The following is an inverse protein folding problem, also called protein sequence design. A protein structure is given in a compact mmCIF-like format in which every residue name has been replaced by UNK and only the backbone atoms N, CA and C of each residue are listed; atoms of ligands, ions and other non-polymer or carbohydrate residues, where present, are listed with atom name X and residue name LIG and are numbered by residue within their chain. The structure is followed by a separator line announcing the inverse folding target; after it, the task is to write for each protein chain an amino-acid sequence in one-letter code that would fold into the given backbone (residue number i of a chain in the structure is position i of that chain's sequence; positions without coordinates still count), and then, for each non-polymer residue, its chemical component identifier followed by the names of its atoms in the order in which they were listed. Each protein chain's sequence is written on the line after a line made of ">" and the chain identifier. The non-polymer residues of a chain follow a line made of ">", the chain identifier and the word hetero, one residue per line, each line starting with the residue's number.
data_IF_379489791797
#
_entry.id   IF_379489791797
#
_cell.length_a   1.000
_cell.length_b   1.000
_cell.length_c   1.000
_cell.angle_alpha   90.00
_cell.angle_beta   90.00
_cell.angle_gamma   90.00
#
_symmetry.space_group_name_H-M   'P 1'
#
loop_
_entity.id
_entity.type
_entity.pdbx_description
1 polymer ?
#
# COMPACT_ATOMS: atom_id res chain seq x y z
N UNK A 1 14.00 21.29 -1.84
CA UNK A 1 12.68 19.91 -1.42
C UNK A 1 11.98 19.49 -2.84
N UNK A 2 11.69 19.40 -3.77
CA UNK A 2 10.64 18.49 -4.76
C UNK A 2 9.57 18.55 -4.20
N UNK A 3 8.47 19.05 -4.54
CA UNK A 3 7.09 19.14 -4.11
C UNK A 3 6.06 18.14 -4.23
N UNK A 4 5.62 17.24 -3.85
CA UNK A 4 5.00 15.64 -4.31
C UNK A 4 3.20 16.31 -4.91
N UNK A 5 3.07 16.16 -6.03
CA UNK A 5 2.17 16.40 -6.44
C UNK A 5 1.23 15.02 -5.31
N UNK A 6 0.17 15.89 -4.63
CA UNK A 6 -0.28 14.53 -4.00
C UNK A 6 -1.58 13.81 -5.52
N UNK A 7 -1.61 12.70 -5.11
CA UNK A 7 -1.96 11.48 -6.02
C UNK A 7 -3.53 10.99 -5.49
N UNK A 8 -4.74 10.87 -6.09
CA UNK A 8 -6.04 10.83 -5.75
C UNK A 8 -6.33 9.45 -5.21
N UNK A 9 -5.22 8.21 -5.65
CA UNK A 9 -5.00 7.00 -4.87
C UNK A 9 -4.14 6.98 -4.08
N UNK A 10 -2.90 7.63 -4.27
CA UNK A 10 -1.41 6.95 -2.83
C UNK A 10 -1.62 7.86 -1.95
N UNK A 11 -2.28 7.68 -1.12
CA UNK A 11 -2.19 7.93 0.96
C UNK A 11 -0.63 8.40 1.27
N UNK A 12 0.34 7.37 0.58
CA UNK A 12 1.55 8.37 1.00
C UNK A 12 2.23 9.48 0.14
N UNK A 13 1.66 9.63 -1.08
CA UNK A 13 1.58 11.38 -1.63
C UNK A 13 1.44 12.13 -0.93
N UNK A 14 -0.07 11.77 -0.12
CA UNK A 14 -0.63 12.98 0.56
C UNK A 14 0.11 13.33 1.77
N UNK A 15 0.79 12.58 2.48
CA UNK A 15 1.67 12.71 3.41
C UNK A 15 2.94 13.15 3.34
N UNK A 16 3.67 13.20 1.97
CA UNK A 16 4.61 13.84 1.98
C UNK A 16 4.07 14.69 1.33
N UNK A 17 3.10 15.59 1.25
CA UNK A 17 2.79 16.72 0.23
C UNK A 17 2.31 17.79 1.40
N UNK A 18 1.50 17.44 2.41
CA UNK A 18 1.66 17.82 3.28
C UNK A 18 2.65 18.18 4.45
N UNK A 19 3.60 17.20 4.36
CA UNK A 19 5.04 17.31 5.37
C UNK A 19 5.79 18.44 4.74
N UNK A 20 5.65 18.83 3.17
CA UNK A 20 6.30 19.22 2.35
C UNK A 20 6.10 21.16 2.57
N UNK A 21 4.66 21.21 2.55
CA UNK A 21 3.94 22.33 2.95
C UNK A 21 4.78 23.12 4.19
N UNK A 22 4.11 22.01 5.32
CA UNK A 22 4.87 22.11 6.76
C UNK A 22 6.24 22.69 7.21
N UNK A 23 7.16 22.00 6.32
CA UNK A 23 8.64 22.34 6.13
C UNK A 23 8.59 23.66 5.19
N UNK A 24 8.06 23.64 4.38
CA UNK A 24 8.80 24.80 3.49
C UNK A 24 7.72 26.10 3.55
N UNK A 25 6.75 25.96 4.68
CA UNK A 25 5.58 26.99 4.63
C UNK A 25 5.98 28.71 4.81
N UNK A 26 7.20 29.05 5.58
CA UNK A 26 7.58 30.53 5.35
C UNK A 26 8.08 30.86 3.84
N UNK A 27 9.48 29.62 3.04
CA UNK A 27 9.38 29.65 1.94
C UNK A 27 8.02 30.12 0.90
N UNK A 28 7.29 29.38 1.09
CA UNK A 28 6.22 29.15 0.86
C UNK A 28 4.92 30.44 0.10
N UNK A 29 5.23 30.69 1.71
CA UNK A 29 4.16 32.15 1.50
C UNK A 29 4.81 33.18 0.86
N UNK A 30 6.30 33.62 0.89
CA UNK A 30 7.10 34.20 0.51
C UNK A 30 7.05 34.71 -1.00
N UNK A 31 7.01 33.08 -1.59
CA UNK A 31 7.34 32.70 -3.07
C UNK A 31 5.65 33.55 -3.58
N UNK A 32 4.29 32.81 -3.06
CA UNK A 32 3.09 33.34 -3.24
C UNK A 32 2.81 35.10 -3.18
N UNK A 33 3.90 35.42 -2.33
CA UNK A 33 3.45 36.71 -2.01
C UNK A 33 4.42 37.47 -3.27
N UNK A 34 5.48 37.04 -3.65
CA UNK A 34 6.34 37.40 -4.44
C UNK A 34 5.39 37.44 -6.16
N UNK A 35 5.22 36.05 -6.56
CA UNK A 35 4.20 35.63 -7.72
C UNK A 35 3.02 36.42 -7.81
N UNK A 36 2.34 37.03 -6.86
CA UNK A 36 0.84 38.10 -6.53
C UNK A 36 1.07 39.21 -6.76
N UNK A 37 2.26 39.66 -6.73
CA UNK A 37 2.43 40.63 -6.90
C UNK A 37 2.97 41.58 -8.19
N UNK A 38 3.77 40.79 -9.00
CA UNK A 38 4.06 40.73 -10.58
C UNK A 38 2.79 41.31 -11.47
N UNK A 39 1.66 40.98 -11.23
CA UNK A 39 0.26 40.70 -11.87
C UNK A 39 0.72 40.37 -13.30
N UNK A 40 1.27 38.90 -13.16
CA UNK A 40 1.20 38.11 -14.41
C UNK A 40 -0.16 37.33 -14.38
N UNK A 41 -0.38 36.25 -15.05
CA UNK A 41 -1.58 35.16 -15.03
C UNK A 41 -1.76 34.44 -13.78
N UNK A 42 -0.51 33.97 -13.78
CA UNK A 42 -0.76 33.25 -12.69
C UNK A 42 -0.94 34.27 -10.76
N UNK A 43 -0.66 35.18 -10.92
CA UNK A 43 -1.24 35.93 -9.77
C UNK A 43 -2.34 35.77 -9.49
N UNK A 44 -3.35 36.23 -10.08
CA UNK A 44 -4.91 35.29 -9.53
C UNK A 44 -4.76 34.01 -8.61
N UNK A 45 -4.09 33.07 -9.25
CA UNK A 45 -3.86 31.89 -8.81
C UNK A 45 -2.95 31.83 -7.50
N UNK A 46 -2.12 32.66 -7.46
CA UNK A 46 -1.10 32.47 -6.29
C UNK A 46 -1.70 33.58 -5.21
N UNK A 47 -2.38 34.73 -5.38
CA UNK A 47 -2.94 34.98 -4.45
C UNK A 47 -4.21 34.41 -3.48
N UNK A 48 -5.31 33.64 -4.45
CA UNK A 48 -6.01 32.24 -3.83
C UNK A 48 -5.77 31.35 -2.45
N UNK A 49 -4.42 31.20 -3.19
CA UNK A 49 -3.70 29.66 -2.93
C UNK A 49 -3.04 30.50 -1.26
N UNK A 50 -2.16 31.59 -1.69
CA UNK A 50 -2.08 32.25 -0.24
C UNK A 50 -3.20 33.18 0.60
N UNK A 51 -4.21 33.33 0.10
CA UNK A 51 -5.14 33.47 1.10
C UNK A 51 -5.97 31.92 1.77
N UNK A 52 -5.85 30.69 1.27
CA UNK A 52 -6.19 29.60 1.73
C UNK A 52 -5.01 29.54 3.07
N UNK A 53 -3.78 29.54 2.53
CA UNK A 53 -2.68 29.12 3.66
C UNK A 53 -2.79 29.98 5.12
N UNK A 54 -2.80 31.13 4.50
CA UNK A 54 -2.77 32.25 5.48
C UNK A 54 -4.27 31.87 6.36
N UNK A 55 -4.93 31.44 6.13
CA UNK A 55 -6.19 30.83 7.21
C UNK A 55 -5.51 29.85 8.35
N UNK A 56 -6.12 30.44 9.36
CA UNK A 56 -5.93 29.38 10.53
C UNK A 56 -6.42 28.25 10.54
N UNK A 57 -7.67 28.14 10.06
CA UNK A 57 -8.67 26.67 9.95
C UNK A 57 -7.52 25.71 9.14
N UNK A 58 -7.61 26.58 8.07
CA UNK A 58 -6.50 25.78 7.35
C UNK A 58 -5.70 25.29 7.96
N UNK A 59 -4.09 25.84 8.45
CA UNK A 59 -3.35 25.64 9.22
C UNK A 59 -3.50 24.47 10.06
N UNK A 60 -4.47 24.68 10.99
CA UNK A 60 -4.80 23.59 11.92
C UNK A 60 -5.35 22.44 11.44
N UNK A 61 -6.11 22.34 10.34
CA UNK A 61 -6.43 20.73 9.56
C UNK A 61 -5.13 20.42 8.88
N UNK A 62 -4.17 21.25 8.83
CA UNK A 62 -2.81 20.88 7.77
C UNK A 62 -2.12 20.15 9.07
N UNK A 63 -1.98 20.51 10.58
CA UNK A 63 -1.25 20.07 11.46
C UNK A 63 -2.02 19.07 11.86
N UNK A 64 -3.47 18.72 11.77
CA UNK A 64 -4.14 17.76 12.64
C UNK A 64 -3.68 16.34 11.60
N UNK A 65 -4.59 16.68 10.44
CA UNK A 65 -4.16 15.38 9.23
C UNK A 65 -2.47 14.60 9.43
N UNK A 66 -1.89 16.07 9.78
CA UNK A 66 0.03 15.26 9.40
C UNK A 66 -0.55 13.67 10.07
N UNK A 67 0.02 13.97 11.45
CA UNK A 67 0.03 12.55 11.97
C UNK A 67 -0.98 11.60 11.84
N UNK A 68 -2.02 11.67 11.16
CA UNK A 68 -3.00 10.80 10.70
C UNK A 68 -2.64 10.06 9.46
N UNK A 69 -2.08 11.28 8.33
CA UNK A 69 -1.47 10.67 7.56
C UNK A 69 -0.06 9.79 7.53
N UNK A 70 0.56 10.14 8.52
CA UNK A 70 2.15 9.48 8.75
C UNK A 70 1.17 8.33 9.31
N UNK A 71 0.74 7.46 9.81
CA UNK A 71 0.40 6.84 10.63
C UNK A 71 -0.43 5.56 9.44
N UNK A 72 -1.00 6.51 8.04
CA UNK A 72 -1.58 5.44 6.83
C UNK A 72 -0.58 5.31 6.21
N UNK A 73 0.65 6.25 5.97
CA UNK A 73 1.31 6.25 5.52
C UNK A 73 3.14 4.83 5.34
N UNK A 74 2.71 4.82 6.89
CA UNK A 74 3.75 3.48 7.69
C UNK A 74 2.71 2.40 7.22
N UNK A 75 1.83 2.22 7.39
CA UNK A 75 0.54 1.04 7.39
C UNK A 75 0.93 0.94 5.84
N UNK A 76 0.42 1.87 4.91
CA UNK A 76 0.83 1.32 3.89
C UNK A 76 2.29 0.86 2.83
N UNK A 77 3.45 1.29 3.63
CA UNK A 77 4.72 0.36 3.52
C UNK A 77 4.79 -0.44 4.41
N UNK A 78 3.91 -0.90 5.66
CA UNK A 78 4.17 -2.35 5.90
C UNK A 78 3.37 -3.49 4.58
N UNK A 79 2.23 -2.97 4.52
CA UNK A 79 1.63 -3.73 3.39
C UNK A 79 1.99 -3.93 2.47
N UNK A 80 3.19 -2.99 2.02
CA UNK A 80 4.23 -3.21 0.48
C UNK A 80 5.77 -4.11 0.63
N UNK A 81 5.61 -4.52 1.89
CA UNK A 81 6.73 -5.71 2.06
C UNK A 81 6.73 -7.00 1.25
N UNK A 82 7.93 -7.73 1.11
CA UNK A 82 7.65 -8.59 0.22
C UNK A 82 7.87 -9.80 0.77
N UNK A 83 7.87 -9.33 1.99
CA UNK A 83 7.68 -10.65 3.49
C UNK A 83 6.66 -10.63 4.33
N UNK A 84 5.27 -9.73 4.12
CA UNK A 84 4.52 -9.95 4.84
C UNK A 84 3.93 -10.98 5.09
N UNK A 85 3.99 -11.47 6.31
CA UNK A 85 3.17 -12.94 6.92
C UNK A 85 2.18 -12.64 7.41
N UNK A 86 1.53 -13.18 7.38
CA UNK A 86 -0.68 -12.75 7.75
C UNK A 86 -0.46 -12.31 8.85
N UNK A 87 0.55 -12.89 10.07
CA UNK A 87 0.70 -13.29 11.44
C UNK A 87 0.90 -11.26 11.86
N UNK A 88 1.92 -11.07 11.26
CA UNK A 88 2.76 -9.49 11.08
C UNK A 88 1.32 -8.71 10.87
N UNK A 89 0.20 -8.78 9.77
CA UNK A 89 -1.06 -8.51 9.21
C UNK A 89 -1.40 -8.04 10.07
N UNK A 90 -2.29 -8.64 10.87
CA UNK A 90 -3.27 -8.54 12.03
C UNK A 90 -2.57 -7.71 12.86
N UNK A 91 -1.45 -7.61 13.41
CA UNK A 91 0.00 -6.44 14.12
C UNK A 91 -0.19 -5.13 13.82
N UNK A 92 -0.04 -5.30 12.83
CA UNK A 92 0.07 -3.78 11.87
C UNK A 92 -1.36 -2.98 11.55
N UNK A 93 -2.44 -4.12 11.23
CA UNK A 93 -3.74 -3.37 11.09
C UNK A 93 -3.95 -3.12 12.67
N UNK A 94 -3.65 -3.66 13.79
CA UNK A 94 -4.63 -3.75 15.17
C UNK A 94 -3.60 -2.47 15.53
N UNK A 95 -2.22 -1.99 15.29
CA UNK A 95 -0.94 -1.18 16.00
C UNK A 95 -2.01 -0.06 14.96
N UNK A 96 -1.86 0.29 14.00
CA UNK A 96 -2.18 1.36 13.16
C UNK A 96 -4.30 2.07 13.68
N UNK A 97 -5.09 0.36 13.79
CA UNK A 97 -6.26 1.19 14.81
C UNK A 97 -6.04 1.53 15.85
N UNK A 98 -5.08 0.96 16.68
CA UNK A 98 -4.99 2.14 17.67
C UNK A 98 -4.35 3.50 17.87
N UNK A 99 -3.65 3.28 16.83
CA UNK A 99 -2.78 5.01 16.83
C UNK A 99 -4.09 6.11 16.23
N UNK A 100 -4.67 5.26 15.45
CA UNK A 100 -6.20 6.10 14.42
C UNK A 100 -7.12 6.90 15.77
N UNK A 101 -7.56 5.68 16.73
CA UNK A 101 -7.97 5.84 17.91
C UNK A 101 -7.74 6.96 18.84
N UNK A 102 -6.54 6.42 19.22
CA UNK A 102 -5.59 7.49 19.94
C UNK A 102 -5.59 9.05 19.48
N UNK A 103 -5.48 9.45 18.10
CA UNK A 103 -5.83 10.77 17.49
C UNK A 103 -7.03 11.04 17.26
N UNK A 104 -8.09 10.63 17.81
CA UNK A 104 -9.22 11.16 18.31
C UNK A 104 -9.00 12.20 19.73
N UNK A 105 -8.43 11.58 20.42
CA UNK A 105 -8.31 12.12 22.18
C UNK A 105 -7.70 13.18 21.87
N UNK A 106 -8.07 14.57 21.54
CA UNK A 106 -7.62 15.54 21.07
C UNK A 106 -7.41 16.58 22.56
N UNK A 107 -6.61 16.74 23.55
CA UNK A 107 -6.44 17.77 24.58
C UNK A 107 -6.20 18.83 24.26
N UNK A 108 -6.99 19.62 25.42
CA UNK A 108 -6.71 20.83 25.80
C UNK A 108 -5.13 21.53 25.25
N UNK A 109 -4.14 21.07 25.59
CA UNK A 109 -2.80 21.39 25.40
C UNK A 109 -2.63 21.05 23.79
N UNK A 110 -3.13 19.77 23.76
CA UNK A 110 -2.51 19.80 21.63
C UNK A 110 -3.44 20.71 20.83
N UNK A 111 -4.88 21.46 21.51
CA UNK A 111 -5.09 22.51 20.65
C UNK A 111 -4.36 23.86 20.92
N UNK A 112 -3.92 24.18 22.04
CA UNK A 112 -2.63 25.27 22.48
C UNK A 112 -1.91 25.52 21.55
N UNK A 113 -0.78 23.87 21.52
CA UNK A 113 0.42 23.80 20.90
C UNK A 113 0.09 23.98 19.66
N UNK A 114 -1.27 23.90 18.97
CA UNK A 114 -0.78 24.21 17.34
C UNK A 114 -1.41 25.15 17.29
N UNK A 115 -2.31 26.19 17.94
CA UNK A 115 -2.83 27.21 17.95
C UNK A 115 -1.00 28.43 18.29
N UNK A 116 -0.55 28.15 19.58
CA UNK A 116 0.98 28.90 19.27
C UNK A 116 1.96 28.64 17.96
N UNK A 117 1.54 27.39 16.90
CA UNK A 117 2.34 26.96 16.19
C UNK A 117 2.04 27.85 15.12
N UNK A 118 0.95 27.89 15.03
CA UNK A 118 0.10 29.05 13.97
C UNK A 118 0.31 30.09 14.26
N UNK A 119 0.42 30.81 15.05
CA UNK A 119 0.87 32.40 15.68
C UNK A 119 1.96 32.50 15.31
N UNK A 120 2.94 32.04 15.36
CA UNK A 120 4.57 31.79 15.29
C UNK A 120 4.93 31.92 13.64
N UNK A 121 3.86 31.47 13.15
CA UNK A 121 3.66 31.48 11.72
C UNK A 121 3.96 33.30 10.83
N UNK A 122 4.48 33.29 10.25
CA UNK A 122 4.95 34.51 9.48
C UNK A 122 3.11 35.35 8.64
N UNK A 123 2.69 35.94 9.69
CA UNK A 123 1.17 36.73 8.53
C UNK A 123 1.58 37.51 7.71
N UNK A 124 1.02 36.96 6.49
CA UNK A 124 0.48 37.84 5.46
C UNK A 124 -0.70 38.94 5.46
N UNK A 125 0.25 40.07 5.53
CA UNK A 125 -0.84 41.13 5.55
C UNK A 125 -2.21 41.06 4.79
N UNK A 126 -3.66 41.08 5.39
CA UNK A 126 -4.78 40.33 4.02
C UNK A 126 -4.82 41.72 3.13
N UNK A 127 -4.63 40.88 2.37
CA UNK A 127 -4.54 41.85 0.96
C UNK A 127 -6.19 42.64 1.05
N UNK A 128 -5.86 44.17 1.05
CA UNK A 128 -7.23 44.54 1.09
C UNK A 128 -8.37 44.78 -0.24
N UNK A 129 -7.35 43.87 -1.29
CA UNK A 129 -8.27 43.81 -2.29
C UNK A 129 -9.60 42.59 -2.13
N UNK A 130 -9.44 41.74 -1.39
CA UNK A 130 -10.51 40.63 -1.03
C UNK A 130 -11.32 40.80 -0.05
N UNK A 131 -11.76 42.04 0.04
CA UNK A 131 -12.50 42.96 0.97
C UNK A 131 -14.00 41.99 1.13
N UNK A 132 -14.28 42.34 -0.19
CA UNK A 132 -15.99 40.97 -0.18
C UNK A 132 -16.38 39.54 0.54
N UNK A 133 -14.71 39.03 0.81
CA UNK A 133 -14.67 37.72 1.80
C UNK A 133 -14.34 37.81 2.72
N UNK A 134 -15.11 38.77 3.51
CA UNK A 134 -14.23 38.65 5.05
C UNK A 134 -14.70 37.94 5.51
N UNK A 135 -14.16 36.60 5.80
CA UNK A 135 -14.54 35.54 7.19
C UNK A 135 -15.12 36.17 8.03
N UNK A 136 -15.75 36.14 8.35
CA UNK A 136 -16.73 36.91 9.35
C UNK A 136 -15.94 36.59 10.52
N UNK A 137 -15.17 37.58 11.41
CA UNK A 137 -14.38 37.10 13.12
C UNK A 137 -15.01 36.00 14.08
N UNK A 138 -15.97 35.41 13.10
CA UNK A 138 -16.93 34.34 14.48
C UNK A 138 -15.50 33.95 14.84
N UNK A 139 -15.31 33.71 16.33
CA UNK A 139 -13.91 32.89 16.53
C UNK A 139 -14.28 31.40 16.46
N UNK A 140 -13.30 31.31 15.61
CA UNK A 140 -13.19 29.79 14.88
C UNK A 140 -13.09 28.97 16.05
N UNK A 141 -13.67 27.79 16.49
CA UNK A 141 -13.68 26.99 17.29
C UNK A 141 -13.30 25.72 16.35
N UNK A 142 -12.18 25.44 16.94
CA UNK A 142 -10.95 24.61 16.09
C UNK A 142 -11.36 23.30 16.59
N UNK A 143 -12.24 23.11 18.20
CA UNK A 143 -12.77 21.99 18.60
C UNK A 143 -14.49 21.50 18.05
N UNK A 144 -14.95 22.35 17.41
CA UNK A 144 -16.18 22.28 17.00
C UNK A 144 -15.52 22.03 15.65
N UNK A 145 -14.35 22.56 14.70
CA UNK A 145 -14.29 21.85 13.60
C UNK A 145 -13.47 20.30 13.51
N UNK A 146 -12.65 20.37 14.74
CA UNK A 146 -12.24 18.82 15.07
C UNK A 146 -13.26 17.70 15.24
N UNK A 147 -14.11 17.85 16.27
CA UNK A 147 -15.44 17.09 16.71
C UNK A 147 -16.16 16.53 15.47
N UNK A 148 -16.71 17.71 14.17
CA UNK A 148 -17.27 17.76 13.38
C UNK A 148 -16.71 17.29 12.07
N UNK A 149 -15.61 17.39 11.70
CA UNK A 149 -14.93 17.35 9.99
C UNK A 149 -13.61 15.74 10.48
N UNK A 150 -12.71 16.37 11.34
CA UNK A 150 -11.76 15.57 11.43
C UNK A 150 -12.30 14.05 11.95
N UNK A 151 -12.76 14.02 13.46
CA UNK A 151 -13.38 12.61 13.94
C UNK A 151 -14.05 11.78 12.96
N UNK A 152 -15.17 12.46 12.65
CA UNK A 152 -15.49 11.83 11.61
C UNK A 152 -14.92 10.89 10.42
N UNK A 153 -13.81 11.93 9.72
CA UNK A 153 -12.82 11.21 8.29
C UNK A 153 -12.05 10.44 9.27
N UNK A 154 -11.40 10.18 10.80
CA UNK A 154 -10.90 9.35 11.64
C UNK A 154 -11.78 7.82 11.57
N UNK A 155 -13.00 8.00 11.80
CA UNK A 155 -14.02 7.10 12.07
C UNK A 155 -14.21 6.63 10.74
N UNK A 156 -14.38 6.81 9.69
CA UNK A 156 -14.41 6.54 8.36
C UNK A 156 -13.25 5.44 7.79
N UNK A 157 -12.12 6.14 8.13
CA UNK A 157 -11.17 5.69 8.05
C UNK A 157 -11.06 4.11 8.83
N UNK A 158 -11.31 4.30 9.69
CA UNK A 158 -11.11 3.06 10.85
C UNK A 158 -11.94 1.90 10.59
N UNK A 159 -13.46 2.31 10.11
CA UNK A 159 -14.22 1.25 9.76
C UNK A 159 -13.82 0.82 8.13
N UNK A 160 -13.44 1.60 7.18
CA UNK A 160 -12.64 1.39 6.23
C UNK A 160 -11.53 -0.21 6.50
N UNK A 161 -10.93 0.17 7.49
CA UNK A 161 -9.59 -0.89 7.31
C UNK A 161 -10.00 -1.96 7.96
N UNK A 162 -11.08 -1.43 9.14
CA UNK A 162 -11.54 -2.95 9.82
C UNK A 162 -12.74 -3.62 8.64
N UNK A 163 -12.83 -2.65 8.18
CA UNK A 163 -14.13 -3.81 6.73
C UNK A 163 -13.54 -4.44 6.03
N UNK A 164 -12.22 -3.96 5.09
CA UNK A 164 -11.18 -5.05 4.50
C UNK A 164 -10.29 -6.02 5.42
N UNK A 165 -9.74 -5.96 6.60
CA UNK A 165 -8.84 -6.85 7.80
C UNK A 165 -9.85 -7.00 8.76
N UNK A 166 -11.23 -7.96 7.97
CA UNK A 166 -11.87 -8.22 9.31
C UNK A 166 -11.39 -9.51 9.76
N UNK A 167 -11.38 -9.12 11.23
CA UNK A 167 -10.45 -10.51 12.12
C UNK A 167 -10.54 -11.88 11.84
N UNK A 168 -11.74 -12.38 11.18
CA UNK A 168 -12.06 -13.74 10.95
C UNK A 168 -11.28 -13.75 9.34
N UNK A 169 -11.31 -13.07 8.63
CA UNK A 169 -10.77 -13.51 7.62
C UNK A 169 -9.18 -13.43 7.99
N UNK A 170 -8.63 -12.43 8.83
CA UNK A 170 -6.96 -12.48 8.98
C UNK A 170 -6.84 -13.85 9.91
N UNK A 171 -7.55 -14.19 10.62
CA UNK A 171 -7.17 -15.92 11.34
C UNK A 171 -7.27 -16.70 10.05
N UNK A 172 -8.38 -16.29 9.47
CA UNK A 172 -8.26 -17.64 8.28
C UNK A 172 -6.75 -17.94 7.57
N UNK A 173 -6.40 -16.47 7.08
CA UNK A 173 -5.07 -16.74 6.87
C UNK A 173 -3.77 -17.06 7.49
N UNK A 174 -3.86 -16.64 8.86
CA UNK A 174 -3.13 -17.08 9.78
C UNK A 174 -2.97 -18.29 9.68
N UNK A 175 -4.17 -19.34 9.50
CA UNK A 175 -4.20 -20.76 9.22
C UNK A 175 -3.47 -21.56 8.07
N UNK A 176 -2.99 -20.42 7.43
CA UNK A 176 -2.26 -21.14 6.33
C UNK A 176 -0.68 -21.48 7.06
N UNK A 177 -0.48 -20.57 8.17
CA UNK A 177 1.14 -20.86 8.50
C UNK A 177 1.55 -21.92 8.72
N UNK A 178 0.57 -23.05 8.41
CA UNK A 178 0.83 -24.62 8.63
C UNK A 178 2.09 -24.86 7.66
N UNK A 179 1.89 -24.38 6.46
CA UNK A 179 2.98 -24.42 5.71
C UNK A 179 4.43 -23.96 5.41
N UNK A 180 4.80 -23.07 6.56
CA UNK A 180 5.81 -22.08 7.42
C UNK A 180 6.65 -23.40 8.09
N UNK A 181 7.39 -24.15 7.32
CA UNK A 181 8.25 -24.98 7.72
C UNK A 181 9.80 -24.70 9.20
N UNK A 182 9.24 -23.48 9.91
CA UNK A 182 9.82 -23.05 10.67
C UNK A 182 9.06 -23.21 11.90
N UNK A 183 7.79 -23.05 11.68
CA UNK A 183 6.76 -23.21 12.58
C UNK A 183 6.47 -24.64 13.25
N UNK A 184 7.19 -25.68 12.54
CA UNK A 184 7.10 -26.75 12.61
C UNK A 184 7.05 -27.45 13.87
N UNK A 185 6.01 -28.44 15.02
CA UNK A 185 6.09 -28.87 16.31
C UNK A 185 6.16 -30.37 15.57
N UNK A 186 6.52 -31.38 17.01
CA UNK A 186 6.54 -32.71 16.94
C UNK A 186 4.94 -32.86 17.49
N UNK A 187 4.37 -31.59 18.41
CA UNK A 187 2.83 -31.96 18.54
C UNK A 187 2.41 -33.22 17.99
N UNK A 188 1.16 -33.92 18.66
CA UNK A 188 0.38 -34.61 18.16
C UNK A 188 -1.16 -34.24 17.29
N UNK A 189 -1.10 -32.98 17.77
CA UNK A 189 -2.25 -32.16 17.21
C UNK A 189 -1.66 -30.64 16.69
N UNK A 190 -0.44 -30.31 16.36
CA UNK A 190 -0.16 -29.55 15.55
C UNK A 190 -0.76 -29.00 14.08
N UNK A 191 -1.52 -28.23 13.86
CA UNK A 191 -2.19 -27.81 12.96
C UNK A 191 -3.13 -28.31 12.47
N UNK A 192 -3.88 -29.04 13.78
CA UNK A 192 -4.88 -29.41 13.10
C UNK A 192 -6.49 -28.55 13.03
N UNK A 193 -6.32 -27.94 14.22
CA UNK A 193 -7.43 -26.48 14.46
C UNK A 193 -6.68 -25.81 12.95
N UNK A 194 -5.87 -25.31 12.20
CA UNK A 194 -5.99 -24.60 10.97
C UNK A 194 -6.83 -24.75 9.85
N UNK A 195 -6.02 -26.43 9.93
CA UNK A 195 -6.72 -27.16 9.05
C UNK A 195 -8.57 -27.65 9.04
N UNK A 196 -8.99 -27.85 10.08
CA UNK A 196 -10.15 -27.61 10.29
C UNK A 196 -10.95 -26.43 9.99
N UNK A 197 -10.74 -25.10 10.32
CA UNK A 197 -10.59 -23.54 9.69
C UNK A 197 -10.72 -23.21 7.98
N UNK A 198 -9.70 -23.92 7.38
CA UNK A 198 -9.57 -24.53 6.20
C UNK A 198 -10.04 -24.97 5.80
N UNK A 199 -10.20 -26.27 6.12
CA UNK A 199 -11.72 -26.84 5.78
C UNK A 199 -12.84 -26.44 5.76
N UNK A 200 -13.21 -26.02 6.68
CA UNK A 200 -14.64 -25.69 7.07
C UNK A 200 -15.09 -24.37 6.22
N UNK A 201 -13.75 -23.41 5.83
CA UNK A 201 -14.15 -22.36 5.06
C UNK A 201 -14.04 -22.90 3.49
N UNK A 202 -13.42 -23.75 2.51
CA UNK A 202 -13.35 -24.46 1.69
C UNK A 202 -14.14 -25.88 1.65
N UNK A 203 -14.90 -25.59 2.05
CA UNK A 203 -15.94 -27.14 2.76
C UNK A 203 -16.34 -27.76 0.86
N UNK A 204 -16.77 -26.75 -0.23
CA UNK A 204 -16.88 -26.85 -1.42
C UNK A 204 -15.92 -27.58 -1.98
N UNK A 205 -14.37 -27.78 -1.60
CA UNK A 205 -13.50 -27.70 -2.27
C UNK A 205 -12.58 -29.32 -1.62
N UNK A 206 -13.23 -29.38 -0.50
CA UNK A 206 -12.54 -30.44 -0.39
C UNK A 206 -13.38 -31.77 0.77
N UNK A 207 -12.83 -32.89 0.45
CA UNK A 207 -13.23 -33.96 1.21
C UNK A 207 -12.88 -34.19 2.36
N UNK A 208 -13.27 -35.71 2.75
CA UNK A 208 -12.51 -35.97 4.32
C UNK A 208 -10.52 -36.13 4.48
N UNK A 209 -10.14 -36.12 2.92
CA UNK A 209 -8.83 -36.84 2.69
C UNK A 209 -7.69 -35.62 3.34
N UNK A 210 -8.11 -34.24 3.14
CA UNK A 210 -7.47 -32.94 3.53
C UNK A 210 -6.85 -33.57 4.97
N UNK A 211 -7.33 -33.76 6.25
CA UNK A 211 -6.85 -34.37 7.28
C UNK A 211 -5.75 -35.48 7.38
N UNK A 212 -6.05 -36.48 6.65
CA UNK A 212 -5.38 -37.68 6.76
C UNK A 212 -4.43 -37.43 5.82
N UNK A 213 -3.71 -36.50 4.86
CA UNK A 213 -3.20 -35.85 4.11
C UNK A 213 -1.96 -34.63 4.81
N UNK A 214 -2.72 -33.87 5.74
CA UNK A 214 -2.09 -33.35 6.87
C UNK A 214 -1.27 -34.18 7.89
N UNK A 215 -2.10 -34.87 8.35
CA UNK A 215 -1.21 -35.81 9.38
C UNK A 215 -0.49 -36.40 8.95
N UNK A 216 -0.33 -36.94 7.26
CA UNK A 216 1.44 -37.77 6.99
C UNK A 216 2.29 -36.19 6.70
N UNK A 217 1.82 -35.50 6.36
CA UNK A 217 2.38 -34.23 5.32
C UNK A 217 2.73 -33.77 6.23
N UNK A 218 2.71 -33.48 7.86
CA UNK A 218 3.69 -32.32 9.23
C UNK A 218 4.35 -33.22 9.62
N UNK A 219 4.25 -34.85 9.08
CA UNK A 219 5.61 -35.43 9.53
C UNK A 219 6.85 -34.96 8.34
N UNK A 220 6.71 -35.64 7.25
CA UNK A 220 6.85 -35.14 5.94
C UNK A 220 7.87 -33.91 6.32
N UNK A 221 7.27 -32.47 6.44
CA UNK A 221 7.70 -31.32 6.85
C UNK A 221 8.85 -31.20 8.18
N UNK A 222 8.31 -32.15 9.10
CA UNK A 222 9.08 -32.25 10.15
C UNK A 222 10.66 -32.91 9.78
N UNK A 223 10.55 -33.64 9.46
CA UNK A 223 11.95 -34.36 8.61
C UNK A 223 12.40 -33.14 7.33
N UNK A 224 11.67 -32.42 6.64
CA UNK A 224 12.80 -31.77 5.62
C UNK A 224 13.30 -30.26 6.75
N UNK A 225 12.55 -29.78 8.03
CA UNK A 225 12.88 -29.35 8.63
C UNK A 225 14.38 -29.20 9.14
N UNK A 226 14.47 -30.76 9.45
CA UNK A 226 15.92 -30.95 9.64
C UNK A 226 17.42 -31.32 9.02
N UNK A 227 16.71 -31.07 7.55
CA UNK A 227 17.72 -30.73 6.25
C UNK A 227 18.03 -29.45 5.77
N UNK A 228 17.00 -28.66 6.15
CA UNK A 228 17.11 -27.04 5.37
C UNK A 228 15.96 -26.17 5.55
N UNK A 229 16.70 -25.47 6.92
CA UNK A 229 15.96 -24.42 7.48
C UNK A 229 15.74 -23.26 6.29
N UNK A 230 15.99 -22.99 5.34
CA UNK A 230 15.93 -21.55 4.31
C UNK A 230 14.74 -21.92 3.73
N UNK A 231 14.01 -22.84 3.59
CA UNK A 231 12.69 -23.06 2.83
C UNK A 231 12.07 -22.20 3.47
N UNK A 232 11.01 -21.09 2.69
CA UNK A 232 10.19 -20.44 3.27
C UNK A 232 8.71 -21.02 3.09
N UNK A 233 7.83 -20.47 3.72
CA UNK A 233 6.38 -21.54 3.49
C UNK A 233 6.28 -21.02 1.89
N UNK A 234 6.76 -20.12 1.08
CA UNK A 234 6.15 -19.82 -0.20
C UNK A 234 6.84 -21.14 -1.14
N UNK A 235 8.41 -21.01 -0.53
CA UNK A 235 9.14 -21.94 -1.64
C UNK A 235 8.47 -23.61 -1.29
N UNK A 236 7.87 -23.79 -0.20
CA UNK A 236 7.18 -24.91 0.41
C UNK A 236 5.97 -25.24 -0.88
N UNK A 237 4.64 -24.18 -0.66
CA UNK A 237 3.84 -23.52 -0.98
C UNK A 237 4.00 -24.18 -2.86
N UNK A 238 5.13 -23.60 -3.44
CA UNK A 238 5.75 -23.79 -5.14
C UNK A 238 6.23 -24.73 -5.27
N UNK A 239 6.51 -25.88 -4.17
CA UNK A 239 7.25 -27.35 -4.22
C UNK A 239 6.38 -28.12 -4.15
N UNK A 240 5.14 -28.07 -3.30
CA UNK A 240 4.09 -28.95 -3.07
C UNK A 240 2.87 -28.96 -4.97
N UNK A 241 2.94 -27.72 -5.49
CA UNK A 241 2.50 -27.65 -6.61
C UNK A 241 3.39 -28.13 -7.96
N UNK A 242 4.69 -27.82 -7.59
CA UNK A 242 5.50 -28.31 -9.15
C UNK A 242 6.20 -29.46 -9.32
N UNK A 243 6.44 -30.20 -7.34
CA UNK A 243 6.67 -31.28 -8.24
C UNK A 243 5.53 -32.49 -7.84
N UNK A 244 5.66 -33.00 -9.06
CA UNK A 244 4.42 -33.99 -9.80
C UNK A 244 4.22 -35.32 -8.62
N UNK A 245 5.42 -35.91 -7.71
CA UNK A 245 4.99 -36.95 -7.18
C UNK A 245 4.09 -36.17 -5.54
N UNK A 246 4.86 -34.93 -5.25
CA UNK A 246 4.16 -34.25 -3.96
C UNK A 246 2.63 -33.66 -4.89
N UNK A 247 1.92 -33.21 -5.55
CA UNK A 247 1.13 -33.04 -6.42
C UNK A 247 -0.05 -34.33 -6.32
N UNK A 248 0.65 -35.75 -6.93
CA UNK A 248 -0.15 -36.65 -6.83
C UNK A 248 -0.63 -37.13 -5.61
N UNK A 249 0.83 -37.25 -4.55
CA UNK A 249 0.38 -37.68 -2.92
C UNK A 249 -0.33 -36.94 -2.11
N UNK A 250 -0.54 -35.79 -2.58
CA UNK A 250 -1.35 -34.57 -1.42
C UNK A 250 -2.25 -33.62 -2.67
N UNK A 251 -2.91 -33.62 -2.78
CA UNK A 251 -3.96 -32.84 -3.78
C UNK A 251 -4.80 -31.90 -3.39
N UNK A 252 -5.04 -32.31 -1.99
CA UNK A 252 -5.43 -31.57 -1.09
C UNK A 252 -4.91 -30.45 -0.71
N UNK A 253 -3.69 -30.40 0.04
CA UNK A 253 -2.76 -30.05 0.39
C UNK A 253 -2.09 -28.84 -1.06
N UNK A 254 -1.80 -29.51 -1.72
CA UNK A 254 -1.66 -28.84 -3.21
C UNK A 254 -2.81 -27.49 -3.59
N UNK A 255 -4.01 -27.96 -3.84
CA UNK A 255 -5.12 -26.81 -3.96
C UNK A 255 -5.27 -25.85 -2.61
N UNK A 256 -4.80 -25.97 -1.57
CA UNK A 256 -4.73 -24.85 -0.18
C UNK A 256 -3.50 -24.49 -0.70
N UNK A 257 -2.26 -24.76 -1.50
CA UNK A 257 -1.35 -24.03 -1.88
C UNK A 257 -1.37 -23.42 -2.97
N UNK A 258 -2.51 -23.89 -3.55
CA UNK A 258 -2.94 -22.94 -4.73
C UNK A 258 -3.61 -21.55 -4.18
N UNK A 259 -4.50 -21.64 -3.54
CA UNK A 259 -4.95 -21.03 -2.82
C UNK A 259 -4.36 -20.08 -2.34
N UNK A 260 -3.66 -20.20 -1.28
CA UNK A 260 -2.83 -19.30 -0.50
C UNK A 260 -1.67 -18.37 -1.50
N UNK A 261 -0.91 -18.90 -2.64
CA UNK A 261 -0.20 -18.08 -3.67
C UNK A 261 -1.14 -17.26 -4.45
N UNK A 262 -2.08 -17.51 -4.65
CA UNK A 262 -3.47 -16.49 -5.06
C UNK A 262 -4.31 -15.87 -4.24
N UNK A 263 -3.53 -15.28 -2.99
CA UNK A 263 -3.95 -14.34 -1.80
C UNK A 263 -3.47 -13.19 -2.20
N UNK A 264 -3.92 -12.50 -2.37
CA UNK A 264 -3.39 -11.03 -2.51
C UNK A 264 -2.66 -10.51 -1.07
N UNK A 265 -1.60 -11.15 -0.74
CA UNK A 265 -1.10 -10.41 0.88
C UNK A 265 -0.61 -8.95 0.64
N UNK A 266 0.26 -8.34 -0.29
CA UNK A 266 1.04 -7.27 -0.67
C UNK A 266 0.83 -6.43 -1.31
N UNK A 267 0.07 -5.02 -2.02
CA UNK A 267 0.37 -4.56 -3.01
C UNK A 267 1.00 -4.10 -3.67
N UNK A 268 2.49 -4.37 -2.90
CA UNK A 268 3.54 -4.35 -3.72
C UNK A 268 3.77 -5.21 -4.95
N UNK A 269 3.48 -5.99 -5.71
CA UNK A 269 3.45 -6.83 -6.72
C UNK A 269 2.11 -5.80 -7.45
N UNK A 270 1.32 -5.04 -7.17
CA UNK A 270 0.68 -3.93 -8.24
C UNK A 270 1.23 -3.07 -8.27
N UNK A 271 1.90 -2.49 -7.50
CA UNK A 271 2.47 -1.18 -7.17
C UNK A 271 3.90 -1.35 -8.39
N UNK A 272 4.56 -2.44 -8.27
CA UNK A 272 5.53 -2.77 -9.18
C UNK A 272 4.69 -3.32 -10.33
N UNK A 273 4.01 -3.66 -10.77
CA UNK A 273 3.29 -3.47 -12.14
C UNK A 273 2.93 -2.00 -12.62
N UNK A 274 2.32 -1.29 -11.68
CA UNK A 274 1.71 0.03 -12.14
C UNK A 274 3.56 0.93 -12.97
N UNK A 275 4.39 0.41 -11.80
CA UNK A 275 5.69 1.48 -12.13
C UNK A 275 6.36 0.35 -13.58
N UNK A 276 6.08 -0.65 -13.51
CA UNK A 276 6.59 -0.91 -14.60
C UNK A 276 6.12 -0.63 -16.26
N UNK A 277 4.54 -0.56 -16.26
CA UNK A 277 3.55 0.27 -16.56
C UNK A 277 4.14 1.80 -17.14
N UNK A 278 4.00 2.15 -16.55
CA UNK A 278 4.42 3.40 -16.39
C UNK A 278 6.06 3.97 -17.27
N UNK A 279 6.60 2.91 -16.83
CA UNK A 279 7.96 2.62 -17.71
C UNK A 279 8.40 2.80 -19.24
N UNK A 280 7.21 1.65 -19.38
CA UNK A 280 7.20 0.98 -20.81
C UNK A 280 6.59 1.94 -21.72
N UNK A 281 4.70 2.74 -20.82
CA UNK A 281 4.12 3.85 -21.05
C UNK A 281 4.29 4.96 -21.30
N UNK A 282 5.53 6.05 -22.09
CA UNK A 282 6.06 6.79 -21.89
C UNK A 282 5.20 7.90 -22.88
N UNK A 283 5.10 9.28 -22.05
CA UNK A 283 4.34 10.28 -23.15
C UNK A 283 4.79 10.44 -24.81
N UNK A 284 5.98 10.23 -25.08
CA UNK A 284 6.45 9.29 -26.40
C UNK A 284 5.80 8.26 -26.89
N UNK A 285 5.50 7.50 -26.08
CA UNK A 285 5.45 5.89 -26.13
C UNK A 285 4.31 5.24 -25.55
N UNK A 286 2.72 5.99 -25.66
CA UNK A 286 1.68 5.31 -25.57
C UNK A 286 0.68 5.40 -26.08
N UNK A 287 1.03 4.89 -27.21
CA UNK A 287 0.19 4.33 -28.53
C UNK A 287 0.42 2.62 -28.56
N UNK A 288 0.94 1.99 -27.93
CA UNK A 288 0.82 0.71 -27.86
C UNK A 288 -0.27 -0.04 -27.18
N UNK A 289 -0.38 -1.06 -28.22
CA UNK A 289 -1.55 -2.11 -28.10
C UNK A 289 -1.63 -2.64 -27.06
N UNK A 290 -2.46 -2.74 -26.23
CA UNK A 290 -2.52 -3.90 -24.97
C UNK A 290 -2.28 -5.04 -25.11
N UNK A 291 -1.84 -6.01 -26.10
CA UNK A 291 -1.14 -6.95 -26.40
C UNK A 291 0.46 -6.92 -25.96
N UNK A 292 0.71 -5.50 -27.08
CA UNK A 292 2.26 -4.91 -26.87
C UNK A 292 2.70 -4.77 -25.17
N UNK A 293 1.45 -3.63 -24.64
CA UNK A 293 1.81 -3.56 -23.30
C UNK A 293 2.20 -4.73 -22.29
N UNK A 294 1.22 -5.49 -22.46
CA UNK A 294 1.18 -7.12 -21.79
C UNK A 294 2.71 -7.94 -21.85
N UNK A 295 2.91 -8.19 -23.57
CA UNK A 295 4.45 -8.94 -23.56
C UNK A 295 5.64 -8.17 -23.27
N UNK A 296 5.40 -6.70 -23.27
CA UNK A 296 6.42 -5.77 -22.50
C UNK A 296 6.91 -5.98 -21.36
N UNK A 297 5.16 -6.02 -20.51
CA UNK A 297 5.60 -6.30 -18.99
C UNK A 297 6.03 -7.43 -18.40
N UNK A 298 5.69 -8.49 -19.29
CA UNK A 298 6.16 -9.88 -18.82
C UNK A 298 7.34 -10.19 -18.81
N UNK A 299 8.25 -9.74 -20.41
CA UNK A 299 9.86 -9.47 -20.33
C UNK A 299 10.26 -8.63 -19.11
N UNK A 300 9.89 -7.32 -18.43
CA UNK A 300 10.45 -6.55 -17.97
C UNK A 300 10.49 -7.23 -16.50
N UNK A 301 9.12 -7.38 -16.19
CA UNK A 301 8.88 -7.94 -14.14
C UNK A 301 9.51 -9.81 -14.49
N UNK A 302 9.40 -10.48 -15.74
CA UNK A 302 10.01 -11.67 -15.47
C UNK A 302 10.99 -12.26 -16.28
N UNK A 303 11.37 -11.55 -17.23
CA UNK A 303 12.54 -11.59 -17.92
C UNK A 303 13.92 -12.02 -17.20
N UNK A 304 15.56 -12.67 -17.99
CA UNK A 304 16.28 -12.73 -16.91
C UNK A 304 17.10 -10.96 -16.85
N UNK A 305 17.63 -10.81 -15.71
CA UNK A 305 18.64 -9.41 -15.80
C UNK A 305 19.61 -9.12 -16.92
N UNK A 306 19.93 -10.59 -17.73
CA UNK A 306 20.78 -10.70 -18.58
C UNK A 306 20.43 -11.65 -20.04
N UNK A 307 20.52 -11.34 -20.43
CA UNK A 307 20.29 -12.53 -21.97
C UNK A 307 21.70 -12.89 -22.25
N UNK A 308 21.85 -14.99 -21.96
CA UNK A 308 23.01 -15.21 -22.49
C UNK A 308 23.35 -15.39 -24.12
N UNK A 309 24.64 -15.75 -24.51
CA UNK A 309 24.39 -15.14 -25.94
C UNK A 309 23.69 -16.68 -26.15
N UNK A 310 23.71 -17.76 -25.79
CA UNK A 310 22.53 -18.41 -26.33
C UNK A 310 20.75 -18.27 -26.97
N UNK A 311 20.11 -17.58 -25.95
CA UNK A 311 18.80 -16.70 -25.42
C UNK A 311 19.36 -16.31 -26.97
N UNK A 312 20.14 -15.09 -26.92
CA UNK A 312 20.14 -14.18 -27.86
C UNK A 312 19.64 -14.53 -29.72
N UNK A 313 21.01 -15.52 -29.34
CA UNK A 313 20.77 -16.60 -30.77
C UNK A 313 19.62 -16.87 -31.53
N UNK A 314 18.99 -17.75 -30.61
CA UNK A 314 17.24 -17.61 -30.56
C UNK A 314 16.80 -16.78 -30.81
N UNK A 315 16.61 -16.22 -30.38
CA UNK A 315 15.25 -14.52 -30.07
C UNK A 315 15.84 -13.93 -31.56
N UNK A 316 16.93 -14.39 -32.21
CA UNK A 316 17.35 -13.33 -33.53
C UNK A 316 17.42 -14.28 -34.59
N UNK A 317 17.28 -15.71 -34.33
CA UNK A 317 16.95 -16.97 -35.24
C UNK A 317 15.27 -16.56 -35.40
N UNK A 318 14.54 -16.80 -34.05
CA UNK A 318 13.09 -16.94 -34.13
C UNK A 318 12.39 -15.28 -35.21
N UNK A 319 13.27 -14.17 -34.73
CA UNK A 319 12.91 -12.56 -35.43
C UNK A 319 13.55 -12.88 -37.01
N UNK A 320 14.10 -13.30 -37.56
CA UNK A 320 14.37 -13.74 -38.88
C UNK A 320 13.92 -14.41 -39.53
N UNK A 321 12.59 -15.51 -39.05
CA UNK A 321 11.81 -16.03 -39.30
C UNK A 321 10.27 -16.02 -39.53
N UNK A 322 10.32 -14.57 -39.12
CA UNK A 322 8.87 -13.77 -38.66
C UNK A 322 9.24 -12.91 -40.22
N UNK A 323 7.92 -13.22 -41.04
CA UNK A 323 7.71 -11.99 -42.21
C UNK A 323 8.14 -10.51 -42.11
N UNK A 324 9.24 -10.16 -43.15
CA UNK A 324 9.83 -9.39 -43.32
C UNK A 324 8.22 -7.94 -43.09
N UNK A 325 8.41 -7.18 -41.60
CA UNK A 325 7.77 -6.22 -42.27
C UNK A 325 8.00 -4.75 -42.98
N UNK A 326 7.54 -4.69 -43.94
CA UNK A 326 7.79 -3.26 -44.77
C UNK A 326 8.26 -2.17 -44.08
N UNK A 327 9.29 -1.58 -44.01
CA UNK A 327 9.54 -0.53 -43.44
C UNK A 327 9.11 0.36 -44.39
N UNK A 328 7.56 1.28 -43.99
CA UNK A 328 6.93 2.05 -44.72
C UNK A 328 8.39 3.45 -45.11
N UNK A 329 9.13 3.69 -45.45
CA UNK A 329 9.61 4.33 -45.97
C UNK A 329 8.62 5.84 -45.62
#
# INVERSE_FOLDING_TARGET
>A
LKLVQPGDTRWLSNSLSIQSVLISYKPLLLTLEHISSERDENSPEALGLLHILSNPSTMFIIHVLEPILKALAIFSKQLQTKEADFAQLQIFTSATLLRLEELKDFSASDYENIIKTIQTLPSVSPLTRMTRLTVSNDQIDFRQLFDTKIVPFIDAIIENIRARFEPGTLALLDSFSIFDIQNVTDEPDYGDKQIAALQHHYQNDFDQSLFDEWKIFRKYLLVLKSKDQSITQRDMCITLIKDGTLKEVYPSLSLLAEIFLCAPISTATVEREFSTTNRILTDLRNRLTIEHVDQLMRISIEGPEHLNEEIKEKIIDCWKLKKQRRLAV
#
